data_IF_447128740973
#
_entry.id   IF_447128740973
#
_cell.length_a   1.000
_cell.length_b   1.000
_cell.length_c   1.000
_cell.angle_alpha   90.00
_cell.angle_beta   90.00
_cell.angle_gamma   90.00
#
_symmetry.space_group_name_H-M   'P 1'
#
loop_
_entity.id
_entity.type
_entity.pdbx_description
1 polymer ?
#
# COMPACT_ATOMS: atom_id res chain seq x y z
N UNK A 1 13.38 -20.91 19.43
CA UNK A 1 13.52 -19.99 18.89
C UNK A 1 12.48 -19.77 17.70
N UNK A 2 11.27 -18.72 17.73
CA UNK A 2 10.61 -18.65 16.20
C UNK A 2 12.14 -17.89 15.36
N UNK A 3 11.93 -18.66 14.06
CA UNK A 3 12.79 -17.86 13.19
C UNK A 3 11.95 -16.45 12.27
N UNK A 4 10.92 -16.66 12.93
CA UNK A 4 9.60 -15.45 12.08
C UNK A 4 9.78 -14.85 12.63
N UNK A 5 9.36 -12.63 12.36
CA UNK A 5 9.45 -11.69 13.29
C UNK A 5 8.27 -11.79 14.43
N UNK A 6 8.48 -11.70 15.61
CA UNK A 6 7.72 -10.95 16.44
C UNK A 6 5.87 -10.97 16.58
N UNK A 7 5.81 -9.77 15.50
CA UNK A 7 4.41 -9.70 14.68
C UNK A 7 3.61 -10.59 14.38
N UNK A 8 3.96 -11.50 13.79
CA UNK A 8 3.20 -12.76 12.69
C UNK A 8 2.68 -13.17 13.75
N UNK A 9 1.07 -13.62 13.56
CA UNK A 9 0.38 -14.87 14.66
C UNK A 9 0.59 -15.80 13.44
N UNK A 10 1.62 -16.71 13.69
CA UNK A 10 2.10 -18.15 13.20
C UNK A 10 0.62 -19.13 13.40
N UNK A 11 -0.49 -19.10 13.90
CA UNK A 11 -1.78 -19.89 14.04
C UNK A 11 -2.08 -19.75 12.51
N UNK A 12 -2.19 -18.23 11.92
CA UNK A 12 -2.67 -18.07 10.83
C UNK A 12 -1.91 -18.58 9.64
N UNK A 13 -2.19 -19.76 8.42
CA UNK A 13 -1.39 -20.18 7.75
C UNK A 13 -1.09 -19.07 6.52
N UNK A 14 -2.17 -18.33 6.00
CA UNK A 14 -2.19 -17.51 5.29
C UNK A 14 -1.09 -15.82 5.54
N UNK A 15 -1.55 -16.03 6.81
CA UNK A 15 -0.67 -14.13 7.40
C UNK A 15 1.39 -15.39 6.93
N UNK A 16 1.12 -16.45 7.49
CA UNK A 16 2.72 -16.92 7.81
C UNK A 16 3.01 -16.84 6.17
N UNK A 17 2.18 -17.56 4.83
CA UNK A 17 2.43 -17.27 3.40
C UNK A 17 3.02 -16.14 3.43
N UNK A 18 2.21 -14.61 3.46
CA UNK A 18 2.35 -13.51 3.07
C UNK A 18 3.56 -12.89 3.87
N UNK A 19 3.77 -13.45 5.00
CA UNK A 19 5.42 -13.04 5.72
C UNK A 19 6.33 -13.96 5.02
N UNK A 20 5.95 -15.54 4.58
CA UNK A 20 7.33 -15.64 3.93
C UNK A 20 7.73 -15.60 2.83
N UNK A 21 6.56 -14.99 2.15
CA UNK A 21 6.64 -15.14 0.71
C UNK A 21 6.89 -13.68 0.03
N UNK A 22 6.25 -12.38 0.71
CA UNK A 22 6.23 -11.06 0.25
C UNK A 22 6.49 -10.25 0.83
N UNK A 23 6.46 -10.44 2.38
CA UNK A 23 6.63 -9.12 3.46
C UNK A 23 8.38 -9.10 3.20
N UNK A 24 8.72 -7.77 2.90
CA UNK A 24 10.23 -7.59 2.91
C UNK A 24 10.93 -8.16 2.05
N UNK A 25 10.40 -8.59 0.36
CA UNK A 25 10.27 -9.21 -0.42
C UNK A 25 10.75 -7.94 -1.17
N UNK A 26 12.00 -7.49 -2.07
CA UNK A 26 12.18 -6.63 -2.95
C UNK A 26 11.46 -6.38 -4.31
N UNK A 27 10.00 -5.54 -4.48
CA UNK A 27 8.88 -5.43 -5.42
C UNK A 27 9.52 -4.79 -6.57
N UNK A 28 9.76 -4.71 -7.95
CA UNK A 28 9.78 -3.75 -8.76
C UNK A 28 9.08 -3.36 -10.00
N UNK A 29 7.96 -3.86 -9.62
CA UNK A 29 6.82 -3.82 -10.17
C UNK A 29 5.60 -2.78 -10.12
N UNK A 30 5.27 -2.43 -10.77
CA UNK A 30 4.28 -0.57 -10.36
C UNK A 30 2.94 -1.05 -10.21
N UNK A 31 2.39 -2.00 -11.00
CA UNK A 31 0.99 -2.70 -10.24
C UNK A 31 0.82 -2.96 -9.14
N UNK A 32 1.74 -4.27 -8.62
CA UNK A 32 2.14 -4.14 -7.01
C UNK A 32 2.59 -3.64 -6.62
N UNK A 33 3.46 -2.64 -6.64
CA UNK A 33 3.70 -1.41 -5.37
C UNK A 33 2.50 -0.50 -5.59
N UNK A 34 1.52 -0.14 -6.45
CA UNK A 34 -0.01 0.53 -6.90
C UNK A 34 -1.04 -0.12 -6.17
N UNK A 35 -1.16 -1.85 -5.95
CA UNK A 35 -1.61 -2.72 -4.71
C UNK A 35 -1.77 -2.21 -3.24
N UNK A 36 0.16 -2.46 -2.94
CA UNK A 36 0.20 -1.97 -1.63
C UNK A 36 -0.17 -0.90 -1.25
N UNK A 37 -0.03 0.14 -2.16
CA UNK A 37 -0.35 1.87 -1.99
C UNK A 37 -2.17 1.79 -1.49
N UNK A 38 -2.60 1.19 -2.55
CA UNK A 38 -4.12 1.17 -1.67
C UNK A 38 -4.56 0.45 -0.89
N UNK A 39 -3.99 -0.92 -0.40
CA UNK A 39 -4.33 -1.81 0.71
C UNK A 39 -3.51 -0.99 1.98
N UNK A 40 -2.16 -0.56 1.93
CA UNK A 40 -1.67 0.17 3.41
C UNK A 40 -2.44 1.38 3.38
N UNK A 41 -2.95 2.56 2.34
CA UNK A 41 -4.79 3.21 2.89
C UNK A 41 -5.57 2.87 3.43
N UNK A 42 -6.10 1.85 3.62
CA UNK A 42 -7.29 1.12 3.74
C UNK A 42 -7.23 0.48 4.99
N UNK A 43 -5.70 0.47 5.73
CA UNK A 43 -5.24 -0.13 6.69
C UNK A 43 -5.83 0.59 7.81
N UNK A 44 -5.79 2.07 7.72
CA UNK A 44 -5.96 2.79 8.85
C UNK A 44 -6.87 3.15 9.65
N UNK A 45 -6.46 2.60 10.98
CA UNK A 45 -7.68 1.44 12.56
C UNK A 45 -7.85 -0.01 12.02
N UNK A 46 -7.25 -0.74 11.28
CA UNK A 46 -7.49 -1.81 11.33
C UNK A 46 -6.05 -2.68 10.98
N UNK A 47 -6.19 -3.78 11.18
CA UNK A 47 -4.71 -4.77 11.49
C UNK A 47 -4.69 -4.90 10.11
N UNK A 48 -3.62 -4.95 9.34
CA UNK A 48 -2.98 -5.55 8.53
C UNK A 48 -3.23 -6.81 7.78
N UNK A 49 -3.77 -7.89 8.80
CA UNK A 49 -4.51 -9.17 8.71
C UNK A 49 -5.70 -8.80 8.01
N UNK A 50 -6.69 -7.95 8.64
CA UNK A 50 -8.03 -7.68 8.52
C UNK A 50 -7.98 -7.24 7.26
N UNK A 51 -7.10 -6.43 6.32
CA UNK A 51 -6.79 -6.29 5.34
C UNK A 51 -6.44 -7.09 4.33
N UNK A 52 -5.28 -8.12 4.36
CA UNK A 52 -4.97 -9.00 3.50
C UNK A 52 -6.01 -10.00 3.26
N UNK A 53 -6.88 -10.29 4.43
CA UNK A 53 -8.30 -11.05 3.93
C UNK A 53 -9.17 -10.73 3.21
N UNK A 54 -9.37 -9.23 2.65
CA UNK A 54 -10.11 -8.94 1.65
C UNK A 54 -9.32 -8.49 0.23
N UNK A 55 -8.49 -8.91 0.45
CA UNK A 55 -7.27 -8.69 -0.70
C UNK A 55 -7.65 -8.64 -2.17
N UNK A 56 -8.42 -9.93 -1.95
CA UNK A 56 -8.98 -10.45 -3.54
C UNK A 56 -10.24 -9.30 -3.59
N UNK A 57 -11.29 -9.46 -2.68
CA UNK A 57 -12.35 -7.97 -2.64
C UNK A 57 -11.68 -6.77 -3.29
N UNK A 58 -10.51 -6.17 -2.84
CA UNK A 58 -9.79 -4.94 -3.26
C UNK A 58 -9.44 -5.38 -4.61
N UNK A 59 -9.02 -5.94 -5.23
CA UNK A 59 -8.84 -6.55 -6.51
C UNK A 59 -9.74 -6.70 -7.88
N UNK A 60 -10.65 -7.11 -6.87
CA UNK A 60 -12.04 -6.86 -8.04
C UNK A 60 -12.66 -5.66 -7.96
N UNK A 61 -12.76 -5.05 -6.44
CA UNK A 61 -13.61 -3.71 -6.58
C UNK A 61 -12.50 -2.47 -7.36
N UNK A 62 -11.39 -2.96 -7.41
CA UNK A 62 -10.19 -1.76 -8.02
C UNK A 62 -9.75 -2.33 -9.56
N UNK A 63 -10.33 -2.79 -10.40
CA UNK A 63 -9.90 -3.36 -11.68
C UNK A 63 -8.88 -3.86 -11.84
N UNK A 64 -8.58 -5.06 -10.86
CA UNK A 64 -6.97 -6.01 -11.21
C UNK A 64 -5.82 -4.71 -10.40
N UNK A 65 -6.31 -4.09 -9.55
CA UNK A 65 -5.26 -2.36 -9.55
C UNK A 65 -4.21 -1.89 -10.36
N UNK A 66 -5.15 -1.75 -11.77
CA UNK A 66 -5.04 -1.08 -13.30
C UNK A 66 -4.96 0.21 -12.66
N UNK A 67 -4.06 0.96 -12.76
CA UNK A 67 -3.91 1.95 -12.13
C UNK A 67 -4.49 3.30 -13.15
N UNK A 68 -4.40 3.15 -14.68
CA UNK A 68 -5.13 3.60 -15.41
C UNK A 68 -6.57 3.54 -15.66
N UNK A 69 -7.27 2.27 -15.23
CA UNK A 69 -8.63 2.14 -15.06
C UNK A 69 -9.50 2.44 -14.01
N UNK A 70 -8.46 2.37 -12.84
CA UNK A 70 -8.73 2.97 -11.38
C UNK A 70 -9.16 4.92 -11.49
N UNK A 71 -7.23 5.50 -12.43
CA UNK A 71 -7.86 6.65 -12.75
C UNK A 71 -8.85 6.72 -13.31
N UNK A 72 -9.33 6.46 -13.89
CA UNK A 72 -10.49 6.50 -14.92
C UNK A 72 -11.88 6.50 -14.23
N UNK A 73 -12.06 6.10 -13.34
CA UNK A 73 -13.30 5.50 -12.40
C UNK A 73 -14.24 7.17 -12.10
N UNK A 74 -15.37 7.12 -12.06
CA UNK A 74 -16.34 7.88 -12.67
C UNK A 74 -16.86 8.18 -10.85
N UNK A 75 -17.83 9.32 -10.85
CA UNK A 75 -18.47 9.45 -9.13
C UNK A 75 -19.26 8.08 -8.94
N UNK A 76 -20.65 7.67 -10.46
CA UNK A 76 -20.84 6.06 -10.63
C UNK A 76 -19.86 4.92 -9.73
N UNK A 77 -18.40 4.96 -9.77
CA UNK A 77 -17.90 3.66 -9.52
C UNK A 77 -17.36 4.31 -8.23
N UNK A 78 -17.92 5.58 -7.36
CA UNK A 78 -17.55 5.71 -6.29
C UNK A 78 -19.17 5.46 -5.18
N UNK A 79 -20.14 5.46 -5.84
CA UNK A 79 -21.30 5.04 -5.46
C UNK A 79 -21.11 3.51 -5.47
N UNK A 80 -20.84 2.81 -6.51
CA UNK A 80 -20.60 1.46 -6.38
C UNK A 80 -20.08 0.74 -5.75
N UNK A 81 -18.61 1.48 -5.38
CA UNK A 81 -17.87 1.06 -3.93
C UNK A 81 -18.01 1.12 -2.68
N UNK A 82 -19.12 1.99 -2.17
CA UNK A 82 -19.02 2.85 -1.22
C UNK A 82 -20.64 1.93 -0.88
N UNK A 83 -21.06 0.44 -1.59
CA UNK A 83 -22.12 -0.41 -1.24
C UNK A 83 -21.13 -1.39 -1.62
N UNK A 84 -20.04 -2.16 -1.67
CA UNK A 84 -19.23 -3.38 -1.65
C UNK A 84 -18.95 -3.34 -0.60
N UNK A 85 -19.24 -4.06 0.16
CA UNK A 85 -18.95 -5.18 1.73
C UNK A 85 -18.00 -6.15 1.83
N UNK A 86 -17.13 -6.16 0.44
CA UNK A 86 -16.00 -6.50 0.29
C UNK A 86 -14.92 -5.95 0.77
N UNK A 87 -15.04 -4.33 0.55
CA UNK A 87 -14.10 -3.21 1.05
C UNK A 87 -14.40 -2.41 2.20
N UNK A 88 -13.20 -1.72 2.41
CA UNK A 88 -13.70 -0.91 3.47
C UNK A 88 -14.55 0.56 2.83
N UNK A 89 -15.75 0.52 3.48
CA UNK A 89 -16.87 1.36 2.65
C UNK A 89 -16.37 2.64 3.73
N UNK A 90 -14.96 3.57 3.02
CA UNK A 90 -15.36 5.06 3.56
C UNK A 90 -14.53 5.66 2.27
N UNK A 91 -15.67 6.94 2.35
CA UNK A 91 -16.29 7.71 1.26
C UNK A 91 -14.40 8.26 1.02
N UNK A 92 -14.35 8.99 1.97
CA UNK A 92 -12.83 9.60 1.23
C UNK A 92 -11.37 8.24 1.33
N UNK A 93 -11.44 7.21 1.87
CA UNK A 93 -10.74 6.45 1.29
C UNK A 93 -10.44 5.82 -0.16
N UNK A 94 -12.41 5.77 -0.34
CA UNK A 94 -12.15 5.37 -1.84
C UNK A 94 -12.05 6.53 -2.94
N UNK A 95 -11.97 8.00 -2.55
CA UNK A 95 -11.61 9.00 -3.19
C UNK A 95 -10.71 9.44 -3.45
N UNK A 96 -9.88 9.10 -2.10
CA UNK A 96 -8.29 9.56 -1.81
C UNK A 96 -7.51 8.02 -3.15
N UNK A 97 -8.18 6.90 -3.09
CA UNK A 97 -7.47 5.73 -3.95
C UNK A 97 -7.56 6.49 -5.58
N UNK A 98 -8.65 6.60 -6.22
CA UNK A 98 -8.82 7.02 -7.54
C UNK A 98 -7.99 8.62 -7.67
N UNK A 99 -7.93 9.34 -6.75
CA UNK A 99 -7.21 10.38 -6.59
C UNK A 99 -5.75 10.29 -6.76
N UNK A 100 -4.94 9.22 -6.06
CA UNK A 100 -3.81 8.94 -5.99
C UNK A 100 -3.20 7.74 -7.42
N UNK A 101 -4.37 7.48 -7.80
CA UNK A 101 -3.61 6.66 -8.93
C UNK A 101 -3.84 7.85 -10.05
N UNK A 102 -4.29 9.13 -10.56
CA UNK A 102 -4.22 9.84 -11.16
C UNK A 102 -2.35 10.29 -10.54
N UNK A 103 -2.45 11.01 -9.59
CA UNK A 103 -0.57 11.00 -8.94
C UNK A 103 -0.03 10.18 -9.50
N UNK A 104 -0.18 8.84 -9.62
CA UNK A 104 0.55 7.43 -9.58
C UNK A 104 1.40 7.49 -10.69
N UNK A 105 -0.01 7.80 -11.83
CA UNK A 105 0.51 7.98 -13.24
C UNK A 105 1.31 9.51 -13.29
N UNK A 106 1.58 10.11 -13.22
CA UNK A 106 2.45 11.47 -13.11
C UNK A 106 3.56 11.26 -12.49
N UNK A 107 3.27 10.44 -11.71
CA UNK A 107 4.73 10.34 -11.16
C UNK A 107 5.89 8.92 -11.97
N UNK A 108 4.92 7.88 -12.38
CA UNK A 108 5.37 7.84 -13.89
C UNK A 108 5.82 8.06 -14.93
N UNK A 109 5.44 9.42 -15.18
CA UNK A 109 5.43 9.77 -16.37
C UNK A 109 7.31 10.84 -16.17
N UNK A 110 7.13 11.55 -14.85
CA UNK A 110 8.54 11.86 -14.44
C UNK A 110 9.52 11.14 -14.46
N UNK A 111 9.41 10.44 -13.52
CA UNK A 111 10.48 9.66 -12.71
C UNK A 111 10.55 8.19 -13.86
N UNK A 112 10.21 7.85 -14.89
CA UNK A 112 9.67 6.99 -15.68
C UNK A 112 8.85 5.65 -15.29
N UNK A 113 8.69 5.23 -13.95
CA UNK A 113 8.01 4.53 -13.25
C UNK A 113 7.93 5.05 -12.09
N UNK A 114 6.99 4.69 -10.87
CA UNK A 114 6.56 4.54 -9.46
C UNK A 114 7.96 3.55 -8.88
N UNK A 115 8.12 2.91 -9.44
CA UNK A 115 9.20 1.97 -8.78
C UNK A 115 10.57 2.81 -8.74
N UNK A 116 10.54 3.21 -9.34
CA UNK A 116 12.26 4.02 -9.96
C UNK A 116 12.27 5.10 -9.16
N UNK A 117 11.01 5.79 -8.84
CA UNK A 117 10.71 7.06 -7.76
C UNK A 117 10.71 6.52 -6.27
N UNK A 118 10.58 5.79 -5.80
CA UNK A 118 10.36 4.79 -4.68
C UNK A 118 12.02 4.67 -4.47
N UNK A 119 12.25 4.09 -5.44
CA UNK A 119 13.77 3.02 -4.71
C UNK A 119 14.77 4.30 -5.00
N UNK A 120 14.82 5.38 -5.30
CA UNK A 120 15.37 6.74 -5.53
C UNK A 120 15.86 7.28 -3.93
N UNK A 121 14.59 6.56 -3.00
CA UNK A 121 15.07 7.39 -1.45
C UNK A 121 15.65 6.23 -0.52
N UNK A 122 16.18 4.94 -1.19
CA UNK A 122 16.83 4.27 -1.03
C UNK A 122 18.36 4.06 -1.75
N UNK A 123 18.36 5.07 -2.60
CA UNK A 123 19.59 5.05 -3.69
C UNK A 123 19.36 3.72 -3.94
N UNK A 124 18.22 3.39 -4.63
CA UNK A 124 18.14 1.40 -5.22
C UNK A 124 18.50 0.78 -4.68
N UNK A 125 18.77 0.75 -3.36
CA UNK A 125 19.31 -0.31 -2.10
C UNK A 125 18.15 -1.19 -0.92
N UNK A 126 18.26 -2.17 -0.70
CA UNK A 126 17.56 -2.62 -0.24
C UNK A 126 18.08 -2.45 1.50
N UNK A 127 17.56 -1.55 2.45
CA UNK A 127 18.08 -1.55 3.79
C UNK A 127 17.31 -2.49 4.68
N UNK A 128 18.61 -3.33 5.17
CA UNK A 128 18.34 -4.31 6.28
C UNK A 128 18.61 -3.99 7.58
N UNK A 129 17.73 -4.29 7.90
CA UNK A 129 17.75 -3.56 9.53
C UNK A 129 17.98 -5.65 10.41
N UNK A 130 18.53 -4.99 11.68
CA UNK A 130 18.57 -5.97 12.57
C UNK A 130 18.23 -5.46 13.79
N UNK A 131 16.70 -6.22 13.85
CA UNK A 131 15.75 -6.13 14.88
C UNK A 131 15.65 -7.72 15.11
N UNK A 132 15.58 -7.36 16.89
CA UNK A 132 15.49 -8.58 17.64
C UNK A 132 14.27 -8.99 18.24
N UNK A 133 13.90 -7.68 19.02
CA UNK A 133 11.95 -7.31 20.04
C UNK A 133 11.48 -6.17 19.07
N UNK A 134 10.31 -6.51 19.35
CA UNK A 134 8.68 -5.72 18.77
C UNK A 134 9.45 -4.09 19.31
N UNK A 135 9.89 -3.66 20.25
CA UNK A 135 10.39 -2.93 21.03
C UNK A 135 11.63 -2.14 19.74
N UNK A 136 12.46 -2.67 19.21
CA UNK A 136 13.13 -2.57 18.02
C UNK A 136 12.72 -1.96 16.83
N UNK A 137 11.16 -2.55 16.26
CA UNK A 137 10.92 -2.07 15.02
C UNK A 137 10.29 -0.75 15.46
N UNK A 138 11.24 0.24 14.36
CA UNK A 138 10.63 1.63 14.53
C UNK A 138 9.43 2.02 13.75
N UNK A 139 8.59 2.48 13.92
CA UNK A 139 7.00 2.88 13.51
C UNK A 139 7.70 3.93 11.86
N UNK A 140 8.50 4.51 11.99
CA UNK A 140 9.17 5.67 11.25
C UNK A 140 10.80 5.61 11.27
N UNK A 141 11.30 6.11 10.30
CA UNK A 141 12.58 6.52 9.77
C UNK A 141 12.80 7.61 8.88
N UNK A 142 14.07 8.28 8.81
CA UNK A 142 14.14 9.57 8.25
C UNK A 142 13.92 9.32 6.27
N UNK A 143 13.90 8.25 6.11
CA UNK A 143 13.47 7.88 4.38
C UNK A 143 12.09 7.48 4.56
N UNK A 144 10.94 6.76 5.66
CA UNK A 144 9.72 7.38 5.56
C UNK A 144 9.34 8.51 5.42
N UNK A 145 9.73 9.22 6.29
CA UNK A 145 9.26 10.98 6.52
C UNK A 145 9.64 11.63 5.52
N UNK A 146 10.53 11.77 4.68
CA UNK A 146 11.30 11.87 2.64
C UNK A 146 10.46 11.70 2.00
N UNK A 147 10.20 9.90 2.15
CA UNK A 147 9.41 9.92 1.37
C UNK A 147 7.63 10.29 1.34
N UNK A 148 7.11 10.48 2.66
CA UNK A 148 5.73 10.35 3.24
C UNK A 148 5.92 12.22 2.65
N UNK A 149 6.84 12.59 2.61
CA UNK A 149 6.93 14.85 2.28
C UNK A 149 6.55 14.42 0.94
N UNK A 150 7.50 14.22 0.80
CA UNK A 150 7.23 14.41 -0.75
C UNK A 150 6.22 13.45 -1.89
N UNK A 151 5.51 12.59 -1.22
CA UNK A 151 4.40 11.92 -1.85
C UNK A 151 3.18 12.95 -1.44
N UNK A 152 3.27 13.17 -0.43
CA UNK A 152 2.52 14.80 0.13
C UNK A 152 2.45 15.84 -1.28
N UNK A 153 3.68 16.24 -1.76
CA UNK A 153 4.01 17.27 -2.47
C UNK A 153 3.17 17.17 -3.93
N UNK A 154 3.54 15.85 -3.91
CA UNK A 154 2.97 15.02 -5.23
C UNK A 154 1.22 14.60 -5.41
N UNK A 155 0.99 15.02 -4.00
CA UNK A 155 -0.41 14.61 -3.97
C UNK A 155 -1.03 13.68 -4.04
N UNK A 156 0.43 12.76 -3.80
CA UNK A 156 -0.73 11.33 -2.98
C UNK A 156 -0.57 11.40 -1.46
N UNK A 157 -1.69 11.01 -1.03
CA UNK A 157 -1.91 10.16 0.09
C UNK A 157 -2.28 9.46 0.30
N UNK A 158 -1.66 8.60 1.63
CA UNK A 158 -1.26 7.04 2.07
C UNK A 158 -2.79 7.21 3.34
N UNK A 159 -3.19 8.55 3.88
CA UNK A 159 -4.44 8.93 4.57
C UNK A 159 -5.06 9.52 4.02
N UNK A 160 -6.72 9.19 4.20
CA UNK A 160 -7.70 10.29 4.15
C UNK A 160 -7.37 11.33 5.11
N UNK A 161 -7.55 12.39 4.70
CA UNK A 161 -7.59 13.65 5.50
C UNK A 161 -8.72 13.96 5.45
N UNK A 162 -9.14 13.96 6.60
CA UNK A 162 -10.74 15.10 6.67
C UNK A 162 -11.10 16.58 5.97
#
# INVERSE_FOLDING_TARGET
>A
MSTRCPWLDETKPDYVEYHDKEWGVPVLDDKTLFEFLVLESAQAGLSWYTILKRREEYRNAFADFDVEKVAAFTEQDEIRLQQDTGIIRNKLKISSTITNAKHFIEIQKEFGSFCSYLWSFTNNKVLVSSHETLEDYPATSQVSDALSKDLKNAALSLSAQP
#
